data_IF_450380511756
#
_entry.id   IF_450380511756
#
_cell.length_a   1.000
_cell.length_b   1.000
_cell.length_c   1.000
_cell.angle_alpha   90.00
_cell.angle_beta   90.00
_cell.angle_gamma   90.00
#
_symmetry.space_group_name_H-M   'P 1'
#
loop_
_entity.id
_entity.type
_entity.pdbx_description
1 polymer ?
#
# COMPACT_ATOMS: atom_id res chain seq x y z
N UNK A 1 0.20 -24.46 -25.41
CA UNK A 1 2.00 -24.71 -26.17
C UNK A 1 2.88 -23.40 -25.58
N UNK A 2 3.68 -23.67 -25.16
CA UNK A 2 4.66 -22.37 -24.76
C UNK A 2 4.41 -21.03 -25.36
N UNK A 3 3.84 -20.96 -26.48
CA UNK A 3 3.84 -19.68 -27.28
C UNK A 3 2.43 -18.80 -26.89
N UNK A 4 1.48 -19.61 -26.51
CA UNK A 4 0.35 -19.17 -25.72
C UNK A 4 0.51 -18.30 -24.70
N UNK A 5 1.29 -19.03 -23.85
CA UNK A 5 1.85 -18.29 -22.33
C UNK A 5 2.26 -17.06 -22.68
N UNK A 6 3.29 -17.11 -23.39
CA UNK A 6 4.08 -15.79 -23.79
C UNK A 6 3.31 -15.09 -24.27
N UNK A 7 2.43 -15.28 -25.24
CA UNK A 7 1.15 -14.24 -25.84
C UNK A 7 0.50 -13.64 -24.90
N UNK A 8 -0.18 -14.33 -23.59
CA UNK A 8 -1.11 -13.74 -22.63
C UNK A 8 -0.03 -12.89 -21.81
N UNK A 9 1.44 -13.21 -21.42
CA UNK A 9 2.06 -12.66 -20.63
C UNK A 9 2.41 -11.33 -21.14
N UNK A 10 2.56 -11.09 -22.28
CA UNK A 10 2.97 -9.74 -22.94
C UNK A 10 1.56 -9.01 -23.26
N UNK A 11 0.54 -9.86 -23.40
CA UNK A 11 -0.78 -8.65 -23.15
C UNK A 11 -1.12 -8.38 -22.12
N UNK A 12 -1.00 -8.89 -21.22
CA UNK A 12 -0.80 -8.82 -19.12
C UNK A 12 0.15 -7.30 -19.46
N UNK A 13 1.27 -7.75 -19.87
CA UNK A 13 2.54 -6.36 -19.71
C UNK A 13 1.98 -4.96 -20.31
N UNK A 14 1.83 -5.30 -21.34
CA UNK A 14 0.98 -3.94 -22.38
C UNK A 14 0.12 -3.55 -21.64
N UNK A 15 -0.81 -4.25 -21.27
CA UNK A 15 -2.08 -3.50 -20.72
C UNK A 15 -1.52 -2.62 -19.12
N UNK A 16 -1.11 -3.31 -18.35
CA UNK A 16 -0.29 -2.86 -17.02
C UNK A 16 0.51 -1.48 -17.68
N UNK A 17 1.22 -1.54 -18.73
CA UNK A 17 2.22 -0.47 -18.73
C UNK A 17 1.98 0.77 -19.21
N UNK A 18 0.79 0.37 -19.70
CA UNK A 18 -0.13 1.51 -20.75
C UNK A 18 -1.12 2.69 -19.37
N UNK A 19 -1.51 1.39 -19.05
CA UNK A 19 -2.28 1.94 -17.35
C UNK A 19 -1.22 2.90 -16.55
N UNK A 20 0.01 2.35 -16.31
CA UNK A 20 0.49 3.35 -15.34
C UNK A 20 1.56 4.35 -15.87
N UNK A 21 1.64 4.20 -17.27
CA UNK A 21 1.73 5.55 -17.69
C UNK A 21 0.55 6.88 -18.01
N UNK A 22 -0.53 6.56 -18.02
CA UNK A 22 -1.68 7.47 -17.58
C UNK A 22 -1.62 7.77 -16.50
N UNK A 23 -1.86 6.89 -15.03
CA UNK A 23 -2.03 6.88 -14.12
C UNK A 23 -0.86 7.81 -13.46
N UNK A 24 0.75 7.65 -13.74
CA UNK A 24 2.00 8.80 -13.16
C UNK A 24 1.71 9.96 -14.11
N UNK A 25 1.67 10.36 -15.10
CA UNK A 25 1.40 11.72 -15.87
C UNK A 25 0.11 12.41 -14.69
N UNK A 26 -1.02 11.59 -14.65
CA UNK A 26 -2.46 11.64 -13.72
C UNK A 26 -1.67 12.30 -12.09
N UNK A 27 -0.93 11.56 -11.62
CA UNK A 27 -0.36 12.19 -10.37
C UNK A 27 0.69 13.27 -10.27
N UNK A 28 1.37 13.16 -11.48
CA UNK A 28 2.23 14.36 -11.61
C UNK A 28 1.41 15.68 -11.70
N UNK A 29 0.60 15.44 -12.62
CA UNK A 29 -0.61 16.67 -13.12
C UNK A 29 -0.82 17.57 -11.73
N UNK A 30 -1.52 16.45 -10.99
CA UNK A 30 -2.12 16.67 -9.42
C UNK A 30 -0.91 17.74 -8.69
N UNK A 31 0.47 16.97 -8.63
CA UNK A 31 1.05 18.34 -7.77
C UNK A 31 1.40 19.20 -8.44
N UNK A 32 1.32 19.17 -9.98
CA UNK A 32 1.53 20.52 -10.39
C UNK A 32 0.35 21.81 -10.58
N UNK A 33 -0.98 21.20 -10.46
CA UNK A 33 -1.73 22.15 -9.94
C UNK A 33 -1.55 22.57 -8.54
N UNK A 34 -1.73 21.92 -7.57
CA UNK A 34 -1.36 22.11 -6.08
C UNK A 34 0.05 23.03 -5.78
N UNK A 35 0.50 23.30 -6.96
CA UNK A 35 2.38 24.57 -7.04
C UNK A 35 2.74 24.06 -5.31
N UNK A 36 3.35 23.26 -5.16
CA UNK A 36 3.90 23.18 -3.57
C UNK A 36 4.78 23.89 -3.42
N UNK A 37 5.30 24.52 -2.50
CA UNK A 37 6.62 25.65 -2.49
C UNK A 37 7.97 24.62 -2.61
N UNK A 38 8.79 25.44 -2.71
CA UNK A 38 10.43 25.08 -3.07
C UNK A 38 10.66 24.41 -1.94
N UNK A 39 11.33 22.82 -2.16
CA UNK A 39 12.07 22.20 -0.73
C UNK A 39 10.83 21.05 -0.64
N UNK A 40 9.61 20.59 -0.96
CA UNK A 40 9.10 19.08 -0.71
C UNK A 40 9.32 18.73 -1.38
N UNK A 41 9.39 17.07 -1.21
CA UNK A 41 9.75 15.82 -1.35
C UNK A 41 8.41 15.76 -2.58
N UNK A 42 8.02 15.54 -3.62
CA UNK A 42 6.82 15.10 -4.25
C UNK A 42 6.55 13.59 -4.92
N UNK A 43 5.66 13.28 -5.46
CA UNK A 43 5.24 11.90 -5.97
C UNK A 43 6.65 11.81 -7.63
N UNK A 44 8.04 10.91 -6.86
CA UNK A 44 8.49 10.51 -8.29
C UNK A 44 9.55 11.68 -8.16
N UNK A 45 10.29 12.44 -7.20
CA UNK A 45 10.87 12.92 -6.81
C UNK A 45 12.66 11.94 -6.48
N UNK A 46 13.45 11.94 -7.39
CA UNK A 46 14.32 11.04 -7.42
C UNK A 46 15.65 11.45 -6.59
N UNK A 47 16.66 11.03 -6.21
CA UNK A 47 17.60 11.13 -6.10
C UNK A 47 18.84 10.31 -5.95
N UNK A 48 19.77 9.92 -7.02
CA UNK A 48 20.80 9.46 -7.59
C UNK A 48 21.62 8.68 -6.22
N UNK A 49 22.11 9.69 -5.54
CA UNK A 49 22.62 9.30 -4.42
C UNK A 49 22.52 7.58 -3.68
N UNK A 50 23.72 7.04 -4.01
CA UNK A 50 23.38 5.90 -3.52
C UNK A 50 23.11 4.97 -2.22
N UNK A 51 22.07 4.53 -1.72
CA UNK A 51 21.94 4.75 -0.09
C UNK A 51 23.01 4.15 0.58
N UNK A 52 23.25 4.44 1.98
CA UNK A 52 23.87 3.30 3.04
C UNK A 52 23.48 2.49 3.08
N UNK A 53 24.07 1.53 3.14
CA UNK A 53 23.61 0.33 4.16
C UNK A 53 22.86 0.06 5.13
N UNK A 54 21.99 -0.18 5.80
CA UNK A 54 21.64 -0.14 7.05
C UNK A 54 21.83 -1.55 7.94
N UNK A 55 22.39 -1.75 9.03
CA UNK A 55 22.56 -3.10 9.67
C UNK A 55 21.35 -3.23 10.64
N UNK A 56 21.08 -4.43 10.19
CA UNK A 56 19.51 -4.46 10.94
C UNK A 56 19.92 -5.58 12.15
N UNK A 57 19.95 -5.39 13.40
CA UNK A 57 19.47 -6.12 14.69
C UNK A 57 18.97 -7.66 14.55
N UNK A 58 19.66 -8.55 14.17
CA UNK A 58 18.88 -9.89 14.82
C UNK A 58 17.81 -9.81 15.50
N UNK A 59 16.52 -10.05 15.16
CA UNK A 59 15.36 -10.24 15.86
C UNK A 59 14.36 -11.43 15.62
N UNK A 60 13.30 -11.65 15.88
CA UNK A 60 12.30 -12.76 16.14
C UNK A 60 11.44 -12.05 14.92
N UNK A 61 10.27 -13.00 14.28
CA UNK A 61 9.14 -12.35 13.67
C UNK A 61 8.49 -11.69 15.11
N UNK A 62 7.78 -10.56 14.99
CA UNK A 62 6.73 -10.47 16.35
C UNK A 62 5.66 -11.14 16.05
N UNK A 63 4.82 -11.17 17.05
CA UNK A 63 3.36 -11.89 17.34
C UNK A 63 1.80 -11.14 16.39
N UNK A 64 1.49 -12.00 16.40
CA UNK A 64 -0.25 -11.67 15.49
C UNK A 64 -0.52 -10.48 16.84
N UNK A 65 -0.75 -9.42 16.52
CA UNK A 65 -1.60 -8.41 17.03
C UNK A 65 -2.52 -8.61 17.97
N UNK A 66 -3.86 -9.27 17.07
CA UNK A 66 -4.80 -9.74 17.36
C UNK A 66 -4.84 -10.30 18.55
N UNK A 67 -4.23 -11.34 18.58
CA UNK A 67 -3.47 -12.27 19.37
C UNK A 67 -3.28 -12.10 20.80
N UNK A 68 -2.49 -10.40 20.52
CA UNK A 68 -2.15 -10.26 21.88
C UNK A 68 -2.88 -8.65 22.16
N UNK A 69 -3.74 -8.77 21.35
CA UNK A 69 -5.06 -7.58 22.00
C UNK A 69 -3.97 -6.11 21.53
N UNK A 70 -3.12 -6.27 20.52
CA UNK A 70 -2.67 -4.86 20.28
C UNK A 70 -3.37 -4.41 19.36
N UNK A 71 -4.44 -4.70 19.06
CA UNK A 71 -5.24 -3.92 17.59
C UNK A 71 -6.08 -2.83 18.18
N UNK A 72 -6.16 -1.44 18.01
CA UNK A 72 -7.15 -0.59 18.29
C UNK A 72 -8.38 -1.20 18.34
N UNK A 73 -8.84 -0.60 19.00
CA UNK A 73 -10.93 -0.91 18.77
C UNK A 73 -11.43 -0.25 17.78
N UNK A 74 -12.42 -0.28 16.87
CA UNK A 74 -12.64 0.93 16.03
C UNK A 74 -13.78 1.73 17.13
N UNK A 75 -13.57 2.64 16.26
CA UNK A 75 -14.92 3.98 17.10
C UNK A 75 -15.88 3.40 17.09
N UNK A 76 -16.94 3.90 18.57
CA UNK A 76 -18.20 3.40 18.81
C UNK A 76 -19.13 3.75 17.15
N UNK A 77 -20.16 3.39 16.98
CA UNK A 77 -20.48 3.34 15.93
C UNK A 77 -21.10 5.25 15.84
N UNK A 78 -21.74 5.31 16.80
CA UNK A 78 -22.78 6.77 17.36
C UNK A 78 -21.64 7.77 17.05
N UNK A 79 -20.34 7.83 16.93
CA UNK A 79 -19.59 8.56 16.50
C UNK A 79 -18.85 8.59 15.33
N UNK A 80 -18.97 7.40 14.66
CA UNK A 80 -18.95 7.00 13.09
C UNK A 80 -19.87 7.91 12.08
N UNK A 81 -21.14 7.38 12.77
CA UNK A 81 -22.51 8.16 12.29
C UNK A 81 -22.50 9.78 12.70
N UNK A 82 -22.30 10.57 13.79
CA UNK A 82 -21.89 11.92 14.18
C UNK A 82 -20.98 12.11 12.88
N UNK A 83 -19.61 11.54 12.91
CA UNK A 83 -18.61 12.24 11.67
C UNK A 83 -19.48 11.66 10.23
N UNK A 84 -19.80 11.13 9.97
CA UNK A 84 -21.06 10.82 8.49
C UNK A 84 -21.72 11.96 8.29
N UNK A 85 -22.43 12.38 9.25
CA UNK A 85 -23.42 13.10 9.52
C UNK A 85 -22.90 14.70 9.23
N UNK A 86 -21.90 15.13 10.15
CA UNK A 86 -21.11 16.48 9.97
C UNK A 86 -20.73 16.48 8.47
N UNK A 87 -20.18 15.41 8.09
CA UNK A 87 -19.01 15.71 7.14
C UNK A 87 -20.38 15.71 5.34
N UNK A 88 -21.77 14.97 5.97
CA UNK A 88 -22.37 15.64 4.84
C UNK A 88 -23.42 16.60 4.51
N UNK A 89 -23.34 17.44 5.91
CA UNK A 89 -24.08 19.02 6.05
C UNK A 89 -23.29 19.88 5.91
N UNK A 90 -21.60 19.72 5.94
CA UNK A 90 -20.74 20.69 6.12
C UNK A 90 -21.02 21.47 5.16
N UNK A 91 -20.49 23.08 5.19
CA UNK A 91 -20.69 23.58 4.10
C UNK A 91 -19.30 23.64 3.18
N UNK A 92 -19.32 23.94 1.61
CA UNK A 92 -17.98 23.80 0.94
C UNK A 92 -16.94 24.66 0.82
N UNK A 93 -17.27 25.84 2.04
CA UNK A 93 -15.86 27.27 2.48
C UNK A 93 -15.25 26.40 3.57
N UNK A 94 -15.75 25.60 4.42
CA UNK A 94 -15.58 24.76 5.28
C UNK A 94 -14.36 23.37 4.51
N UNK A 95 -14.97 22.51 4.02
CA UNK A 95 -14.28 21.28 3.19
C UNK A 95 -13.49 21.86 1.81
N UNK A 96 -13.36 23.07 1.40
CA UNK A 96 -12.24 23.47 0.72
C UNK A 96 -11.06 23.76 1.48
N UNK A 97 -10.95 24.02 2.81
CA UNK A 97 -9.43 24.07 3.40
C UNK A 97 -8.86 22.70 3.44
N UNK A 98 -7.35 22.91 3.30
CA UNK A 98 -6.71 21.72 3.47
C UNK A 98 -6.81 21.40 4.58
N UNK A 99 -7.30 19.82 4.87
CA UNK A 99 -7.48 19.14 6.46
C UNK A 99 -6.23 18.03 6.42
N UNK A 100 -5.66 17.70 5.69
CA UNK A 100 -4.12 16.96 5.54
C UNK A 100 -3.37 17.43 5.21
N UNK A 101 -2.02 17.95 5.37
CA UNK A 101 -0.93 18.23 5.61
C UNK A 101 0.35 17.62 6.10
N UNK A 102 0.51 16.43 4.95
CA UNK A 102 1.99 15.46 5.32
C UNK A 102 3.03 15.70 4.73
N UNK A 103 3.91 16.29 5.38
CA UNK A 103 5.54 17.25 4.43
C UNK A 103 6.10 15.73 4.49
N UNK A 104 6.13 14.75 4.54
CA UNK A 104 7.28 13.45 4.85
C UNK A 104 6.24 11.99 4.68
N UNK A 105 6.80 10.87 4.16
CA UNK A 105 8.02 10.98 3.02
C UNK A 105 8.17 11.70 1.72
N UNK A 106 6.51 11.62 1.31
CA UNK A 106 6.49 13.18 0.33
C UNK A 106 5.39 14.05 1.34
N UNK A 107 5.27 15.20 0.39
CA UNK A 107 4.08 15.86 0.45
C UNK A 107 2.71 15.22 0.25
N UNK A 108 1.76 15.44 1.02
CA UNK A 108 0.24 15.06 0.78
C UNK A 108 -0.36 16.38 1.28
N UNK A 109 -1.40 16.51 0.73
CA UNK A 109 -2.32 17.84 0.61
C UNK A 109 -3.85 17.24 0.79
N UNK A 110 -4.69 16.97 1.14
CA UNK A 110 -6.04 16.85 1.23
C UNK A 110 -6.89 17.87 1.63
N UNK A 111 -7.73 18.20 0.85
CA UNK A 111 -8.86 18.83 1.28
C UNK A 111 -10.22 18.12 1.97
N UNK A 112 -11.21 18.79 2.86
CA UNK A 112 -11.92 18.16 2.96
C UNK A 112 -13.70 17.61 1.81
N UNK A 113 -13.24 18.09 0.86
CA UNK A 113 -13.75 17.84 -0.70
C UNK A 113 -13.33 16.26 -0.55
N UNK A 114 -12.30 16.38 -0.78
CA UNK A 114 -11.59 14.87 -1.41
C UNK A 114 -11.64 14.07 -0.17
N UNK A 115 -11.60 13.94 0.66
CA UNK A 115 -11.82 13.30 2.06
C UNK A 115 -13.54 13.14 2.14
N UNK A 116 -14.24 13.55 2.04
CA UNK A 116 -15.92 13.60 2.06
C UNK A 116 -15.91 12.68 0.88
N UNK A 117 -16.07 13.35 -0.43
CA UNK A 117 -16.19 12.23 -1.91
C UNK A 117 -15.80 10.62 -1.93
N UNK A 118 -14.52 10.75 -1.16
CA UNK A 118 -13.85 9.47 -1.40
C UNK A 118 -14.21 8.53 -0.13
N UNK A 119 -14.55 9.36 1.26
CA UNK A 119 -14.66 8.09 2.26
C UNK A 119 -16.29 8.12 3.05
N UNK A 120 -17.12 9.27 2.18
CA UNK A 120 -18.16 9.29 2.76
C UNK A 120 -19.05 9.53 1.35
N UNK A 121 -18.80 9.78 0.48
CA UNK A 121 -19.24 9.77 -1.05
C UNK A 121 -19.31 8.36 -1.73
N UNK A 122 -19.17 8.42 -3.21
CA UNK A 122 -19.09 7.74 -4.58
C UNK A 122 -17.86 8.26 -5.02
N UNK A 123 -16.92 8.48 -4.61
CA UNK A 123 -15.76 8.77 -5.46
C UNK A 123 -14.58 7.64 -4.80
N UNK A 124 -13.82 6.95 -6.14
CA UNK A 124 -13.23 6.02 -5.82
C UNK A 124 -11.89 6.54 -5.48
N UNK A 125 -10.87 5.58 -4.31
CA UNK A 125 -9.67 6.30 -3.53
C UNK A 125 -8.77 6.55 -4.55
N UNK A 126 -8.54 8.20 -4.09
CA UNK A 126 -7.09 8.12 -5.21
C UNK A 126 -6.07 7.64 -4.25
N UNK A 127 -4.91 7.91 -5.26
CA UNK A 127 -3.36 7.85 -4.87
C UNK A 127 -3.12 8.19 -3.67
N UNK A 128 -3.84 9.68 -3.25
CA UNK A 128 -2.90 10.48 -2.50
C UNK A 128 -3.96 10.19 -1.11
N UNK A 129 -4.70 9.36 -0.80
CA UNK A 129 -5.93 9.20 -0.14
C UNK A 129 -5.54 7.70 0.73
N UNK A 130 -5.08 7.16 -0.51
CA UNK A 130 -4.43 5.74 0.00
C UNK A 130 -3.32 5.73 0.52
N UNK A 131 -2.36 6.42 0.21
CA UNK A 131 -1.44 6.78 1.39
C UNK A 131 -1.35 7.63 2.39
N UNK A 132 -2.76 8.24 2.55
CA UNK A 132 -2.64 8.80 3.68
C UNK A 132 -3.66 7.49 4.94
N UNK A 133 -4.04 6.67 4.28
CA UNK A 133 -4.62 6.13 4.97
C UNK A 133 -3.29 4.41 4.99
N UNK A 134 -2.79 4.83 4.66
CA UNK A 134 -1.60 3.02 4.99
C UNK A 134 -0.58 4.07 5.67
N UNK A 135 0.15 5.24 5.75
CA UNK A 135 0.48 6.00 6.68
C UNK A 135 0.37 5.96 7.61
N UNK A 136 -1.52 5.89 8.02
CA UNK A 136 -2.29 6.52 9.09
C UNK A 136 -2.11 4.60 10.09
N UNK A 137 -2.37 3.82 8.99
CA UNK A 137 -1.75 2.50 9.86
C UNK A 137 -0.65 2.07 10.13
N UNK A 138 0.51 2.44 9.20
CA UNK A 138 1.69 2.06 9.97
C UNK A 138 1.74 3.03 11.77
N UNK A 139 1.25 4.55 11.48
CA UNK A 139 1.29 4.74 12.72
C UNK A 139 0.46 4.36 13.53
N UNK A 140 -0.69 3.39 13.22
CA UNK A 140 -1.84 2.75 14.23
C UNK A 140 -0.81 1.55 14.50
N UNK A 141 -0.15 1.10 13.73
CA UNK A 141 0.63 -0.20 14.74
C UNK A 141 1.89 -0.12 15.50
N UNK A 142 2.67 0.42 15.11
CA UNK A 142 3.79 1.52 15.84
C UNK A 142 2.74 2.50 17.15
N UNK A 143 1.95 3.02 17.44
CA UNK A 143 1.50 3.58 18.90
C UNK A 143 0.31 2.10 19.49
N UNK A 144 0.27 1.32 19.16
CA UNK A 144 -0.79 0.57 19.54
C UNK A 144 -0.43 -1.43 19.88
N UNK A 145 1.12 -1.12 19.40
CA UNK A 145 1.57 -2.82 19.67
C UNK A 145 2.09 -2.66 20.66
N UNK A 146 1.95 -3.55 21.23
CA UNK A 146 2.09 -4.78 22.65
C UNK A 146 3.35 -4.61 23.00
N UNK A 147 4.02 -5.87 21.99
CA UNK A 147 5.29 -6.51 22.02
C UNK A 147 6.21 -5.16 22.47
N UNK A 148 7.83 -5.56 22.18
CA UNK A 148 8.60 -4.65 22.73
C UNK A 148 8.78 -3.49 21.39
N UNK A 149 9.13 -1.95 22.05
CA UNK A 149 9.04 -0.76 21.29
C UNK A 149 9.79 -0.59 19.69
N UNK A 150 10.58 -1.87 19.17
CA UNK A 150 11.27 -1.86 18.64
C UNK A 150 10.90 -2.64 17.25
N UNK A 151 9.15 -3.43 17.11
CA UNK A 151 9.32 -4.72 16.61
C UNK A 151 7.95 -4.63 16.40
N UNK A 152 7.48 -4.19 15.27
CA UNK A 152 5.91 -4.37 14.56
C UNK A 152 5.90 -5.12 13.61
N UNK A 153 4.60 -6.40 13.68
CA UNK A 153 3.97 -7.17 12.61
C UNK A 153 3.99 -6.76 11.37
N UNK A 154 3.48 -5.63 11.23
CA UNK A 154 3.23 -5.15 10.17
C UNK A 154 3.96 -4.27 9.49
N UNK A 155 4.38 -4.25 8.23
CA UNK A 155 4.76 -2.75 7.39
C UNK A 155 4.15 -2.28 6.39
N UNK A 156 3.51 -1.53 6.04
CA UNK A 156 2.73 -0.72 5.06
C UNK A 156 3.80 0.20 4.37
N UNK A 157 3.78 -0.24 2.69
CA UNK A 157 4.26 0.45 2.01
C UNK A 157 3.27 1.45 1.13
N UNK A 158 3.63 2.53 1.21
CA UNK A 158 2.43 3.60 0.43
C UNK A 158 2.49 3.56 -1.05
N UNK A 159 1.36 3.57 -1.67
CA UNK A 159 0.84 3.24 -3.40
C UNK A 159 2.16 3.70 -4.24
N UNK A 160 3.19 4.53 -3.96
CA UNK A 160 4.47 5.02 -4.35
C UNK A 160 5.51 4.21 -5.24
N UNK A 161 5.44 2.85 -4.46
CA UNK A 161 5.90 1.94 -4.29
C UNK A 161 5.49 0.89 -5.52
N UNK A 162 4.18 0.94 -5.41
CA UNK A 162 3.60 0.23 -6.28
C UNK A 162 3.60 0.29 -7.57
N UNK A 163 3.17 1.69 -8.04
CA UNK A 163 3.13 2.79 -8.79
C UNK A 163 4.29 2.42 -9.32
N UNK A 164 5.78 2.90 -8.75
CA UNK A 164 6.67 3.20 -9.27
C UNK A 164 7.24 1.72 -9.94
N UNK A 165 6.84 0.78 -9.51
CA UNK A 165 7.31 -0.63 -10.09
C UNK A 165 6.37 -0.82 -10.97
N UNK A 166 5.77 -1.04 -11.21
CA UNK A 166 4.60 -0.96 -12.01
C UNK A 166 4.92 -0.28 -13.46
N UNK A 167 5.37 1.04 -13.41
CA UNK A 167 5.51 1.98 -14.13
C UNK A 167 7.26 1.68 -14.73
N UNK A 168 8.15 1.06 -14.60
CA UNK A 168 9.21 0.66 -14.50
C UNK A 168 10.28 1.70 -14.13
N UNK A 169 9.92 1.94 -13.39
CA UNK A 169 10.65 3.22 -12.55
C UNK A 169 11.34 2.24 -11.60
N UNK A 170 12.70 2.87 -10.77
CA UNK A 170 13.57 1.86 -10.25
C UNK A 170 13.22 2.40 -8.84
N UNK A 171 12.71 1.97 -8.02
CA UNK A 171 12.17 2.36 -6.82
C UNK A 171 13.03 2.99 -5.80
N UNK A 172 14.15 2.19 -6.04
CA UNK A 172 15.68 2.98 -5.11
C UNK A 172 16.04 4.17 -5.16
N UNK A 173 15.56 5.02 -6.79
CA UNK A 173 16.09 6.37 -6.75
C UNK A 173 14.93 7.57 -6.42
N UNK A 174 13.80 6.75 -6.10
CA UNK A 174 12.91 7.45 -5.59
C UNK A 174 12.93 8.31 -4.17
N UNK A 175 13.15 9.44 -3.59
CA UNK A 175 13.66 9.51 -2.56
C UNK A 175 12.25 9.42 -1.06
N UNK A 176 10.58 9.58 -1.81
CA UNK A 176 9.86 9.00 -0.83
C UNK A 176 9.62 7.36 -0.71
N UNK A 177 9.94 6.74 -1.40
CA UNK A 177 9.99 5.08 -1.52
C UNK A 177 11.37 4.76 -0.31
N UNK A 178 12.37 5.91 -0.81
CA UNK A 178 13.94 5.18 0.10
C UNK A 178 13.63 5.74 1.72
N UNK A 179 12.83 6.55 1.79
CA UNK A 179 12.50 7.34 2.86
C UNK A 179 11.68 6.21 4.26
N UNK A 180 10.50 5.31 3.48
CA UNK A 180 9.42 4.31 3.62
C UNK A 180 10.63 2.87 4.45
N UNK A 181 11.84 3.09 3.73
CA UNK A 181 12.99 1.74 3.90
C UNK A 181 13.73 2.26 5.14
N UNK A 182 13.57 3.59 5.16
CA UNK A 182 14.88 3.94 6.57
C UNK A 182 14.44 4.88 7.44
N UNK A 183 13.70 5.68 7.48
CA UNK A 183 13.75 6.94 8.57
C UNK A 183 12.77 5.75 9.68
N UNK A 184 12.34 5.31 9.72
CA UNK A 184 11.37 4.08 10.31
C UNK A 184 12.32 3.37 11.16
N UNK A 185 13.43 3.09 10.94
CA UNK A 185 14.77 2.16 11.72
C UNK A 185 15.46 3.09 13.13
N UNK A 186 15.27 3.83 13.10
CA UNK A 186 15.84 4.80 14.22
C UNK A 186 14.64 4.17 15.20
N UNK A 187 13.82 3.50 15.15
CA UNK A 187 12.82 2.75 16.25
C UNK A 187 12.18 1.85 15.79
N UNK A 188 12.93 1.03 14.91
CA UNK A 188 11.87 0.02 14.11
C UNK A 188 12.99 -1.39 13.32
N UNK A 189 12.99 -2.53 13.95
CA UNK A 189 13.71 -3.69 12.80
C UNK A 189 12.55 -4.11 11.64
N UNK A 190 12.80 -3.68 10.53
CA UNK A 190 11.92 -3.93 9.18
C UNK A 190 12.37 -5.72 9.61
N UNK A 191 13.08 -6.19 10.03
CA UNK A 191 13.31 -7.64 10.18
C UNK A 191 12.31 -8.17 11.03
N UNK A 192 11.51 -7.24 11.78
CA UNK A 192 10.54 -8.01 12.95
C UNK A 192 9.42 -8.26 12.11
N UNK A 193 9.40 -7.37 11.29
CA UNK A 193 8.16 -7.85 10.50
C UNK A 193 7.54 -9.22 9.72
N UNK A 194 6.51 -9.62 9.91
CA UNK A 194 5.96 -10.99 9.10
C UNK A 194 4.93 -10.83 8.20
N UNK A 195 4.75 -9.50 8.51
CA UNK A 195 3.90 -8.47 6.85
C UNK A 195 4.06 -8.09 6.20
N UNK A 196 4.18 -7.68 5.20
CA UNK A 196 4.94 -6.74 4.70
C UNK A 196 3.34 -6.04 3.44
N UNK A 197 2.82 -5.41 3.44
CA UNK A 197 1.75 -4.74 2.29
C UNK A 197 2.04 -3.87 1.45
N UNK A 198 1.46 -3.96 0.33
CA UNK A 198 2.16 -3.06 -0.65
C UNK A 198 0.84 -2.94 -1.68
N UNK A 199 -0.01 -1.77 -0.96
CA UNK A 199 -1.06 -1.16 -2.32
C UNK A 199 -0.59 -1.27 -3.33
N UNK A 200 -1.96 -1.26 -4.51
CA UNK A 200 -1.36 -1.39 -5.91
C UNK A 200 -2.90 -0.90 -6.54
N UNK A 201 -2.96 0.33 -7.41
CA UNK A 201 -4.27 0.89 -8.04
C UNK A 201 -3.85 -0.21 -9.16
N UNK A 202 -4.69 -0.99 -10.09
CA UNK A 202 -4.71 -1.47 -11.39
C UNK A 202 -6.02 -1.11 -12.20
N UNK A 203 -5.69 -1.19 -12.92
CA UNK A 203 -7.05 -0.97 -14.01
C UNK A 203 -8.27 -1.18 -13.74
N UNK A 204 -8.56 -2.57 -12.92
CA UNK A 204 -9.89 -3.18 -12.32
C UNK A 204 -10.07 -2.36 -10.81
N UNK A 205 -9.21 -1.52 -10.39
CA UNK A 205 -9.38 -0.83 -9.05
C UNK A 205 -8.20 -1.45 -7.91
N UNK A 206 -8.20 -0.61 -6.48
CA UNK A 206 -7.13 -1.04 -5.32
C UNK A 206 -7.29 -2.45 -5.31
N UNK A 207 -5.97 -2.46 -5.43
CA UNK A 207 -5.90 -4.14 -4.64
C UNK A 207 -4.19 -4.17 -3.72
N UNK A 208 -4.53 -5.31 -2.47
CA UNK A 208 -3.02 -5.23 -1.55
C UNK A 208 -2.66 -6.83 -1.86
N UNK A 209 -1.16 -6.67 -1.61
CA UNK A 209 -0.21 -7.24 -1.54
C UNK A 209 0.23 -7.72 -0.41
N UNK A 210 0.23 -8.88 0.42
CA UNK A 210 -0.03 -8.85 1.54
C UNK A 210 1.35 -10.04 1.87
N UNK A 211 2.89 -9.71 1.11
CA UNK A 211 3.93 -10.56 1.57
C UNK A 211 4.17 -11.01 3.00
N UNK A 212 3.40 -12.52 3.13
CA UNK A 212 3.81 -12.80 4.63
C UNK A 212 5.61 -13.46 4.76
N UNK A 213 6.00 -13.26 5.18
CA UNK A 213 7.84 -13.32 5.37
C UNK A 213 7.90 -14.54 6.40
N UNK A 214 7.64 -14.93 6.77
CA UNK A 214 7.60 -16.25 7.82
C UNK A 214 6.98 -17.62 7.29
N UNK A 215 6.09 -16.95 6.42
CA UNK A 215 5.58 -18.33 5.23
C UNK A 215 5.85 -18.47 3.91
N UNK A 216 6.89 -17.37 3.40
CA UNK A 216 7.38 -16.73 2.08
C UNK A 216 5.89 -16.70 1.26
N UNK A 217 5.26 -16.20 1.44
CA UNK A 217 4.09 -16.25 0.42
C UNK A 217 3.52 -14.91 0.08
N UNK A 218 3.01 -15.02 -0.70
CA UNK A 218 2.31 -13.50 -1.39
C UNK A 218 0.68 -13.49 -1.44
N UNK A 219 -0.01 -13.05 -0.34
CA UNK A 219 -1.65 -13.13 -0.29
C UNK A 219 -2.07 -11.84 -1.71
N UNK A 220 -2.89 -12.33 -2.60
CA UNK A 220 -3.60 -11.22 -3.45
C UNK A 220 -4.60 -11.39 -3.05
N UNK A 221 -5.26 -9.66 -2.14
CA UNK A 221 -6.18 -9.01 -1.45
C UNK A 221 -6.81 -8.12 -2.42
N UNK A 222 -7.65 -8.74 -2.95
CA UNK A 222 -8.33 -7.68 -4.01
C UNK A 222 -10.06 -7.81 -4.50
N UNK A 223 -10.73 -6.73 -3.42
CA UNK A 223 -12.49 -6.75 -3.83
C UNK A 223 -12.81 -7.15 -4.82
N UNK A 224 -12.23 -6.97 -6.11
CA UNK A 224 -13.18 -6.69 -7.41
C UNK A 224 -13.16 -7.78 -8.06
N UNK A 225 -12.68 -8.99 -6.82
CA UNK A 225 -12.69 -10.51 -7.34
C UNK A 225 -14.54 -11.12 -7.30
N UNK A 226 -14.81 -10.28 -6.25
CA UNK A 226 -16.27 -11.11 -5.87
C UNK A 226 -16.17 -12.07 -5.41
N UNK A 227 -17.81 -12.28 -4.72
CA UNK A 227 -17.70 -14.47 -4.22
C UNK A 227 -17.46 -15.45 -5.07
N UNK A 228 -17.07 -15.27 -6.84
CA UNK A 228 -16.88 -15.90 -7.39
C UNK A 228 -15.48 -16.37 -7.42
N UNK A 229 -14.16 -15.64 -7.19
CA UNK A 229 -13.39 -15.78 -6.78
C UNK A 229 -12.67 -15.37 -8.11
N UNK A 230 -11.42 -15.61 -8.42
CA UNK A 230 -10.39 -15.05 -9.48
C UNK A 230 -10.70 -16.30 -10.63
N UNK A 231 -11.25 -15.54 -11.44
CA UNK A 231 -11.17 -15.49 -13.39
C UNK A 231 -9.49 -15.99 -14.03
N UNK A 232 -9.38 -16.67 -14.26
CA UNK A 232 -7.33 -17.18 -15.20
C UNK A 232 -7.03 -16.05 -15.70
N UNK A 233 -7.64 -14.82 -16.32
CA UNK A 233 -7.13 -13.68 -16.40
C UNK A 233 -6.80 -12.67 -15.29
N UNK A 234 -7.31 -12.94 -13.92
CA UNK A 234 -6.88 -12.43 -13.12
C UNK A 234 -6.03 -13.19 -12.50
N UNK A 235 -5.74 -14.18 -12.56
CA UNK A 235 -4.78 -15.01 -12.07
C UNK A 235 -3.11 -14.60 -12.75
N UNK A 236 -3.58 -14.63 -14.00
CA UNK A 236 -2.57 -14.34 -14.99
C UNK A 236 -1.57 -12.83 -14.48
N UNK A 237 -2.85 -11.91 -14.63
CA UNK A 237 -2.60 -10.38 -14.04
C UNK A 237 -1.95 -10.45 -12.70
N UNK A 238 -2.82 -10.79 -11.20
CA UNK A 238 -2.20 -10.65 -10.29
C UNK A 238 -0.24 -11.36 -10.22
N UNK A 239 -0.76 -12.39 -10.90
CA UNK A 239 1.28 -13.43 -10.87
C UNK A 239 1.91 -12.24 -11.35
N UNK A 240 1.39 -11.96 -12.69
CA UNK A 240 2.70 -11.18 -13.59
C UNK A 240 2.55 -9.29 -12.55
N UNK A 241 1.96 -9.09 -11.52
CA UNK A 241 2.05 -7.87 -10.46
C UNK A 241 2.57 -7.98 -10.01
N UNK A 242 2.63 -8.73 -9.15
CA UNK A 242 2.95 -9.40 -8.13
C UNK A 242 4.39 -10.23 -8.31
N UNK A 243 5.08 -10.94 -9.25
CA UNK A 243 6.34 -11.06 -9.37
C UNK A 243 6.94 -9.56 -9.41
N UNK A 244 6.74 -8.22 -10.24
CA UNK A 244 7.21 -7.75 -10.48
C UNK A 244 7.31 -6.87 -8.66
N UNK A 245 6.33 -6.59 -8.05
CA UNK A 245 6.79 -6.58 -6.87
C UNK A 245 7.58 -7.41 -5.90
N UNK A 246 7.41 -8.66 -6.18
CA UNK A 246 8.33 -9.50 -5.24
C UNK A 246 9.80 -9.03 -5.71
N UNK A 247 10.20 -8.97 -6.64
CA UNK A 247 11.47 -8.50 -7.50
C UNK A 247 12.07 -7.30 -7.06
N UNK A 248 11.37 -6.96 -6.80
CA UNK A 248 11.25 -4.58 -6.68
C UNK A 248 11.79 -4.78 -4.79
N UNK A 249 10.71 -5.87 -4.30
CA UNK A 249 10.96 -5.28 -2.80
C UNK A 249 11.94 -6.10 -2.07
N UNK A 250 12.59 -6.84 -2.61
CA UNK A 250 13.56 -7.78 -2.51
C UNK A 250 15.07 -7.57 -2.82
N UNK A 251 14.95 -6.68 -3.71
CA UNK A 251 15.91 -5.60 -4.59
C UNK A 251 16.16 -4.59 -3.75
N UNK A 252 15.54 -3.83 -3.00
CA UNK A 252 15.08 -2.85 -2.34
C UNK A 252 15.88 -2.99 -0.85
N UNK A 253 15.06 -4.47 -0.33
CA UNK A 253 15.92 -5.04 0.76
C UNK A 253 17.30 -5.15 0.88
N UNK A 254 17.44 -6.04 -0.47
CA UNK A 254 19.40 -6.37 -0.34
C UNK A 254 19.80 -5.31 -0.45
N UNK A 255 19.59 -3.95 -1.21
CA UNK A 255 20.19 -3.00 -1.03
C UNK A 255 20.43 -2.11 -0.46
N UNK A 256 19.68 -1.89 0.84
CA UNK A 256 19.29 -1.25 1.99
C UNK A 256 19.73 -1.51 3.22
N UNK A 257 19.44 -2.76 3.18
CA UNK A 257 19.58 -3.51 4.57
C UNK A 257 20.59 -4.90 4.74
N UNK A 258 21.60 -4.50 5.52
CA UNK A 258 22.83 -5.77 5.73
C UNK A 258 21.74 -6.62 6.62
N UNK A 259 22.46 -8.08 6.44
CA UNK A 259 22.06 -9.29 7.36
C UNK A 259 20.19 -9.68 7.45
N UNK A 260 19.44 -9.47 6.29
CA UNK A 260 18.31 -9.66 6.07
C UNK A 260 17.94 -11.05 6.32
N UNK A 261 16.87 -11.94 7.25
CA UNK A 261 16.77 -13.49 7.41
C UNK A 261 15.62 -13.89 6.63
N UNK A 262 15.12 -13.09 5.80
CA UNK A 262 14.11 -13.88 4.54
C UNK A 262 15.15 -13.62 3.25
N UNK A 263 14.89 -15.30 2.68
CA UNK A 263 15.42 -15.44 1.61
C UNK A 263 14.18 -14.75 0.51
N UNK A 264 14.56 -14.32 -1.03
CA UNK A 264 13.73 -13.98 -2.03
C UNK A 264 13.32 -15.84 -2.90
N UNK A 265 13.96 -16.54 -2.72
CA UNK A 265 13.20 -17.93 -2.90
C UNK A 265 12.66 -18.77 -2.59
N UNK A 266 11.72 -19.20 -3.59
CA UNK A 266 10.68 -20.58 -3.02
C UNK A 266 9.53 -19.74 -2.47
N UNK A 267 8.86 -18.66 -3.38
CA UNK A 267 7.83 -17.99 -2.83
C UNK A 267 6.34 -18.65 -3.32
N UNK A 268 5.62 -18.88 -2.15
CA UNK A 268 4.41 -19.79 -3.20
C UNK A 268 3.47 -18.19 -3.18
N UNK A 269 1.80 -18.18 -3.77
CA UNK A 269 1.09 -17.58 -3.91
C UNK A 269 0.15 -17.97 -3.69
N UNK A 270 -1.30 -17.48 -3.24
CA UNK A 270 -2.86 -17.49 -2.64
C UNK A 270 -3.36 -16.58 -3.42
N UNK A 271 -4.67 -16.82 -3.85
CA UNK A 271 -6.03 -16.74 -4.18
C UNK A 271 -6.84 -16.62 -3.98
N UNK A 272 -7.11 -16.27 -2.26
CA UNK A 272 -8.25 -16.49 -1.34
C UNK A 272 -9.56 -15.41 -2.31
N UNK A 273 -10.96 -16.53 -2.09
CA UNK A 273 -12.07 -15.84 -2.42
C UNK A 273 -12.36 -15.04 -0.63
N UNK A 274 -12.18 -13.73 -0.64
CA UNK A 274 -12.44 -13.15 0.62
C UNK A 274 -13.88 -12.28 0.71
N UNK A 275 -14.67 -12.14 -0.80
CA UNK A 275 -15.88 -11.23 -0.35
C UNK A 275 -17.16 -12.23 -0.29
N UNK A 276 -18.24 -11.75 0.16
CA UNK A 276 -19.21 -12.66 0.54
C UNK A 276 -20.14 -11.72 -0.88
N UNK A 277 -20.48 -10.89 -1.57
CA UNK A 277 -21.11 -10.14 -2.31
C UNK A 277 -20.25 -9.48 -2.96
N UNK A 278 -20.72 -9.01 -4.32
CA UNK A 278 -20.13 -7.94 -5.12
C UNK A 278 -20.30 -6.30 -4.22
N UNK A 279 -19.63 -5.39 -4.61
CA UNK A 279 -19.55 -4.44 -4.17
C UNK A 279 -18.84 -3.37 -5.16
N UNK A 280 -19.52 -2.50 -5.24
CA UNK A 280 -19.42 -0.82 -6.06
C UNK A 280 -17.93 -0.81 -6.31
N UNK A 281 -17.34 -0.39 -7.62
CA UNK A 281 -16.14 0.13 -8.23
C UNK A 281 -15.38 0.97 -7.17
N UNK A 282 -15.96 1.77 -6.78
CA UNK A 282 -15.73 2.94 -5.58
C UNK A 282 -15.73 2.78 -4.85
N UNK A 283 -15.73 1.62 -3.91
CA UNK A 283 -15.68 0.79 -2.97
C UNK A 283 -14.48 0.36 -2.48
N UNK A 284 -13.65 0.13 -3.66
CA UNK A 284 -12.95 -0.87 -4.30
C UNK A 284 -11.12 -0.68 -2.94
N UNK A 285 -10.98 0.89 -3.04
CA UNK A 285 -10.19 1.16 -2.35
C UNK A 285 -10.46 1.20 -0.55
N UNK A 286 -11.46 1.39 -0.26
CA UNK A 286 -11.66 1.21 1.28
C UNK A 286 -11.61 -0.13 1.63
N UNK A 287 -12.23 -1.04 0.76
CA UNK A 287 -12.12 -2.04 0.91
C UNK A 287 -10.77 -2.87 1.23
N UNK A 288 -9.99 -2.56 -0.05
CA UNK A 288 -8.96 -3.28 0.05
C UNK A 288 -7.88 -2.85 1.36
N UNK A 289 -8.23 -1.82 1.93
CA UNK A 289 -7.63 -0.97 2.75
C UNK A 289 -8.09 -2.00 4.17
N UNK A 290 -9.43 -1.89 4.14
CA UNK A 290 -9.93 -2.81 5.38
C UNK A 290 -8.92 -4.00 5.54
N UNK A 291 -8.94 -5.01 3.83
CA UNK A 291 -7.91 -6.05 4.04
C UNK A 291 -7.16 -5.99 4.61
N UNK A 292 -5.68 -4.94 4.30
CA UNK A 292 -4.88 -4.69 5.17
C UNK A 292 -4.63 -4.42 6.19
N UNK A 293 -5.89 -4.05 7.33
CA UNK A 293 -6.00 -3.65 8.58
C UNK A 293 -6.18 -5.28 9.08
N UNK A 294 -7.13 -5.62 8.53
CA UNK A 294 -7.67 -6.72 9.09
C UNK A 294 -7.21 -8.22 8.95
N UNK A 295 -6.03 -8.59 7.81
CA UNK A 295 -5.49 -9.74 7.68
C UNK A 295 -4.18 -10.18 8.72
N UNK A 296 -4.94 -11.31 9.62
CA UNK A 296 -3.91 -11.76 10.18
C UNK A 296 -2.73 -12.52 9.71
N UNK A 297 -2.62 -12.99 8.84
CA UNK A 297 -1.45 -13.51 8.26
C UNK A 297 -2.20 -15.17 8.30
N UNK A 298 -3.61 -15.26 8.60
CA UNK A 298 -4.15 -16.46 8.32
C UNK A 298 -5.94 -16.52 8.05
N UNK A 299 -6.68 -14.78 8.74
CA UNK A 299 -7.90 -15.37 8.49
C UNK A 299 -8.28 -13.64 8.07
N UNK A 300 -9.21 -13.22 7.67
CA UNK A 300 -9.52 -11.48 7.64
C UNK A 300 -11.16 -11.70 8.52
#
# INVERSE_FOLDING_TARGET
SLSGKQDTRREVANTIYSFFDDLTASIVMYYVEQRPSSGYVTFGTTNDTAPAKIQITKCNITRDPWAIGSVPMPPAVPVLRAIKDWLAVSSTFVLERKWIMHPKPRLILLDGIEIQQQLSGKEQLSHEMCAVIFRRLSQMDKTYSKDTLTMFWRKFLEPDFGTAVLSNADPLTIQSIRATFTEENEFFSPASSRMWHIPALLPDGWAVYAFDMAKRRILVLDPAVGPFGFSNRRINMHTYVSDLLHAALFRCIQSLYDSWHCSSGEWTRAFPVIMLENIEKEDYGVCASFFARNYDGDKL
#
